data_IF_299102346956
#
_entry.id   IF_299102346956
#
_cell.length_a   1.000
_cell.length_b   1.000
_cell.length_c   1.000
_cell.angle_alpha   90.00
_cell.angle_beta   90.00
_cell.angle_gamma   90.00
#
_symmetry.space_group_name_H-M   'P 1'
#
loop_
_entity.id
_entity.type
_entity.pdbx_description
1 polymer ?
#
# COMPACT_ATOMS: atom_id res chain seq x y z
N UNK A 1 6.73 4.07 5.57
CA UNK A 1 7.72 4.20 6.40
C UNK A 1 7.22 4.54 7.69
N UNK A 2 6.42 5.47 7.86
CA UNK A 2 5.74 6.03 9.20
C UNK A 2 4.45 4.82 9.50
N UNK A 3 4.24 4.32 8.66
CA UNK A 3 3.41 2.75 9.03
C UNK A 3 4.54 1.52 9.84
N UNK A 4 5.44 1.41 9.80
CA UNK A 4 6.11 0.77 10.39
C UNK A 4 6.48 0.82 11.92
N UNK A 5 6.72 2.32 12.19
CA UNK A 5 6.78 2.68 13.67
C UNK A 5 5.87 2.36 14.41
N UNK A 6 4.57 2.35 14.25
CA UNK A 6 3.22 2.30 14.64
C UNK A 6 3.33 0.60 15.42
N UNK A 7 4.16 0.09 15.38
CA UNK A 7 4.08 -1.56 15.77
C UNK A 7 3.96 -2.18 17.28
N UNK A 8 3.13 -0.92 17.97
CA UNK A 8 2.16 -1.54 19.02
C UNK A 8 0.82 -2.12 18.69
N UNK A 9 0.43 -2.81 17.96
CA UNK A 9 -0.73 -3.50 17.85
C UNK A 9 -1.45 -4.60 18.49
N UNK A 10 -1.87 -4.75 19.54
CA UNK A 10 -1.97 -5.76 20.30
C UNK A 10 -3.11 -6.64 19.49
N UNK A 11 -2.88 -7.82 18.65
CA UNK A 11 -4.21 -8.40 17.84
C UNK A 11 -5.86 -8.46 18.78
N UNK A 12 -5.59 -7.31 19.82
CA UNK A 12 -7.28 -8.01 20.28
C UNK A 12 -7.31 -6.13 20.19
N UNK A 13 -7.03 -5.44 19.66
CA UNK A 13 -7.47 -3.82 20.09
C UNK A 13 -8.91 -3.70 18.98
N UNK A 14 -10.15 -3.54 19.49
CA UNK A 14 -10.69 -2.56 19.68
C UNK A 14 -10.52 -2.38 17.83
N UNK A 15 -11.71 -2.87 17.01
CA UNK A 15 -12.03 -2.23 15.72
C UNK A 15 -13.34 -1.46 16.19
N UNK A 16 -13.58 -1.29 17.35
CA UNK A 16 -15.07 -0.59 17.86
C UNK A 16 -15.06 1.30 17.75
N UNK A 17 -13.62 2.06 17.74
CA UNK A 17 -13.66 3.02 18.31
C UNK A 17 -14.09 3.78 16.71
N UNK A 18 -13.77 3.12 15.90
CA UNK A 18 -13.65 3.96 14.03
C UNK A 18 -14.67 3.59 13.49
N UNK A 19 -15.70 2.70 14.26
CA UNK A 19 -17.35 2.70 13.23
C UNK A 19 -18.53 3.72 14.27
N UNK A 20 -17.92 4.64 14.71
CA UNK A 20 -18.68 5.50 16.37
C UNK A 20 -19.58 6.50 14.87
N UNK A 21 -19.37 6.08 12.98
CA UNK A 21 -20.31 7.15 12.72
C UNK A 21 -20.40 6.80 11.21
N UNK A 22 -21.45 6.43 10.80
CA UNK A 22 -21.49 5.79 9.57
C UNK A 22 -20.31 7.00 8.40
N UNK A 23 -19.99 7.87 8.45
CA UNK A 23 -19.14 8.76 7.87
C UNK A 23 -18.18 8.25 7.95
N UNK A 24 -17.75 8.16 9.32
CA UNK A 24 -16.09 7.30 9.67
C UNK A 24 -16.02 5.72 8.83
N UNK A 25 -16.80 5.10 8.86
CA UNK A 25 -16.75 3.87 8.12
C UNK A 25 -16.52 3.63 6.23
N UNK A 26 -17.51 5.38 6.12
CA UNK A 26 -17.15 5.20 4.59
C UNK A 26 -16.01 6.01 4.35
N UNK A 27 -15.27 6.50 5.23
CA UNK A 27 -13.65 7.44 4.56
C UNK A 27 -12.60 6.38 4.53
N UNK A 28 -13.44 5.85 5.87
CA UNK A 28 -11.77 4.54 6.19
C UNK A 28 -11.73 3.75 5.37
N UNK A 29 -13.13 3.20 5.08
CA UNK A 29 -13.11 2.14 3.75
C UNK A 29 -12.76 2.73 2.38
N UNK A 30 -12.75 3.81 2.03
CA UNK A 30 -12.65 4.43 0.75
C UNK A 30 -11.20 4.69 0.62
N UNK A 31 -10.38 5.22 1.57
CA UNK A 31 -9.15 6.01 1.72
C UNK A 31 -8.18 4.48 2.25
N UNK A 32 -8.56 3.91 2.69
CA UNK A 32 -8.09 2.36 3.24
C UNK A 32 -7.85 1.85 1.44
N UNK A 33 -8.70 1.75 0.90
CA UNK A 33 -8.61 1.09 -0.65
C UNK A 33 -7.87 1.56 -1.29
N UNK A 34 -7.84 3.11 -1.40
CA UNK A 34 -7.26 4.11 -2.45
C UNK A 34 -5.65 3.63 -2.04
N UNK A 35 -5.54 3.66 -1.08
CA UNK A 35 -3.98 3.41 -0.75
C UNK A 35 -3.49 1.82 -1.04
N UNK A 36 -4.32 1.46 -0.84
CA UNK A 36 -4.33 -0.29 -1.28
C UNK A 36 -4.01 -0.84 -2.79
N UNK A 37 -4.89 0.35 -3.51
CA UNK A 37 -4.78 0.06 -4.91
C UNK A 37 -3.98 1.04 -5.60
N UNK A 38 -3.07 1.62 -5.00
CA UNK A 38 -2.16 3.16 -5.52
C UNK A 38 -1.00 2.56 -5.33
N UNK A 39 -0.60 1.11 -4.33
CA UNK A 39 0.73 0.51 -3.96
C UNK A 39 0.74 -0.59 -5.84
N UNK A 40 -0.10 -0.83 -6.03
CA UNK A 40 0.07 -2.07 -6.84
C UNK A 40 0.15 -0.88 -8.31
N UNK A 41 -0.44 -0.01 -8.76
CA UNK A 41 0.18 0.88 -9.71
C UNK A 41 1.25 1.84 -9.68
N UNK A 42 1.70 1.96 -8.46
CA UNK A 42 3.09 2.52 -7.99
C UNK A 42 4.41 1.50 -8.77
N UNK A 43 4.06 0.46 -8.30
CA UNK A 43 4.95 -1.07 -9.25
C UNK A 43 4.79 -1.01 -10.34
N UNK A 44 3.35 -1.07 -11.04
CA UNK A 44 3.52 -0.53 -12.54
C UNK A 44 3.97 0.89 -13.34
N UNK A 45 3.92 1.62 -12.65
CA UNK A 45 4.58 2.85 -13.11
C UNK A 45 6.07 2.86 -13.08
N UNK A 46 6.67 2.11 -11.87
CA UNK A 46 8.18 1.94 -11.44
C UNK A 46 8.45 0.97 -12.77
N UNK A 47 7.90 0.01 -13.32
CA UNK A 47 8.53 -1.01 -14.29
C UNK A 47 8.61 -0.30 -15.56
N UNK A 48 7.29 0.81 -15.85
CA UNK A 48 7.17 1.46 -16.97
C UNK A 48 8.23 2.14 -17.22
N UNK A 49 8.74 3.11 -16.29
CA UNK A 49 9.80 4.48 -16.08
C UNK A 49 11.13 3.31 -16.35
N UNK A 50 11.47 1.87 -15.42
CA UNK A 50 12.46 0.95 -16.14
C UNK A 50 12.61 0.53 -17.63
N UNK A 51 11.28 0.26 -18.26
CA UNK A 51 11.05 -0.61 -19.37
C UNK A 51 11.61 0.73 -20.32
N UNK A 52 11.10 2.01 -20.34
CA UNK A 52 11.53 3.26 -21.38
C UNK A 52 13.00 3.30 -21.01
N UNK A 53 13.44 3.26 -20.03
CA UNK A 53 14.83 3.73 -19.57
C UNK A 53 15.72 2.80 -20.37
N UNK A 54 15.46 1.56 -20.46
CA UNK A 54 15.84 0.82 -21.47
C UNK A 54 15.92 0.42 -22.83
N UNK A 55 14.88 0.66 -23.64
CA UNK A 55 14.26 0.85 -24.61
C UNK A 55 14.91 2.04 -25.27
N UNK A 56 14.64 3.08 -24.36
CA UNK A 56 14.98 4.90 -25.46
C UNK A 56 15.98 5.65 -24.78
N UNK A 57 17.15 5.21 -24.67
CA UNK A 57 17.88 5.60 -23.88
C UNK A 57 18.30 7.44 -23.76
N UNK A 58 18.23 7.35 -25.25
CA UNK A 58 18.74 8.80 -25.52
C UNK A 58 17.44 9.91 -25.98
N UNK A 59 16.12 8.92 -26.00
CA UNK A 59 14.60 10.07 -25.40
C UNK A 59 14.52 10.38 -24.25
N UNK A 60 15.23 8.75 -23.21
CA UNK A 60 14.87 9.08 -21.80
C UNK A 60 15.53 10.85 -20.98
N UNK A 61 16.54 11.44 -21.74
CA UNK A 61 16.62 12.84 -21.37
C UNK A 61 15.75 13.86 -21.70
N UNK A 62 14.56 14.08 -21.97
CA UNK A 62 13.49 14.27 -22.06
C UNK A 62 12.43 14.11 -21.41
N UNK A 63 12.47 12.99 -20.53
CA UNK A 63 11.63 12.02 -20.11
C UNK A 63 11.78 12.25 -18.17
N UNK A 64 13.22 13.06 -17.97
CA UNK A 64 13.42 13.50 -17.13
C UNK A 64 12.91 14.56 -16.71
N UNK A 65 11.67 15.35 -17.32
CA UNK A 65 10.99 16.08 -16.92
C UNK A 65 10.35 15.77 -15.50
N UNK A 66 10.64 16.59 -14.51
CA UNK A 66 9.75 16.23 -13.05
C UNK A 66 8.11 16.33 -13.24
N UNK A 67 7.65 17.56 -13.63
CA UNK A 67 6.60 18.14 -14.16
C UNK A 67 6.15 16.76 -15.09
N UNK A 68 6.47 16.31 -16.06
CA UNK A 68 5.89 15.01 -16.97
C UNK A 68 5.66 14.19 -15.65
N UNK A 69 6.54 13.39 -15.30
CA UNK A 69 5.95 12.07 -14.56
C UNK A 69 5.33 12.73 -12.73
N UNK A 70 5.46 13.60 -12.53
CA UNK A 70 4.72 14.44 -11.53
C UNK A 70 3.03 13.99 -12.28
N UNK A 71 2.34 14.48 -13.66
CA UNK A 71 1.34 14.53 -14.05
C UNK A 71 0.58 13.44 -14.15
N UNK A 72 1.81 12.25 -14.60
CA UNK A 72 1.48 10.90 -14.56
C UNK A 72 0.62 10.32 -13.41
N UNK A 73 1.82 10.60 -12.53
CA UNK A 73 1.55 10.44 -10.84
C UNK A 73 0.03 10.62 -10.81
N UNK A 74 -0.16 12.08 -10.85
CA UNK A 74 -1.64 12.76 -10.56
C UNK A 74 -2.73 12.12 -11.29
N UNK A 75 -2.60 11.61 -12.94
CA UNK A 75 -3.40 11.37 -13.46
C UNK A 75 -3.73 10.16 -12.83
N UNK A 76 -2.99 9.10 -12.84
CA UNK A 76 -2.72 7.70 -12.00
C UNK A 76 -3.64 7.46 -10.80
N UNK A 77 -3.26 9.24 -9.25
CA UNK A 77 -4.08 8.96 -8.59
C UNK A 77 -5.79 9.56 -8.57
N UNK A 78 -5.67 10.04 -9.57
CA UNK A 78 -6.92 10.38 -9.60
C UNK A 78 -7.92 9.52 -10.68
N UNK A 79 -7.61 8.60 -11.32
CA UNK A 79 -8.02 7.59 -11.59
C UNK A 79 -8.40 6.68 -10.92
N UNK A 80 -7.53 6.35 -9.68
CA UNK A 80 -7.95 5.31 -8.83
C UNK A 80 -8.87 5.80 -7.42
N UNK A 81 -8.84 7.02 -7.78
CA UNK A 81 -10.26 7.69 -6.77
C UNK A 81 -11.49 7.55 -7.66
N UNK A 82 -11.34 7.72 -8.87
CA UNK A 82 -12.89 7.35 -8.92
C UNK A 82 -13.01 5.92 -9.04
N UNK A 83 -11.76 4.82 -9.63
CA UNK A 83 -12.68 3.52 -9.27
C UNK A 83 -12.39 3.11 -8.28
N UNK A 84 -12.35 3.91 -7.50
CA UNK A 84 -13.13 3.63 -5.65
C UNK A 84 -14.08 4.24 -4.88
N UNK A 85 -14.38 5.19 -6.32
CA UNK A 85 -16.00 5.68 -5.55
C UNK A 85 -16.89 4.97 -5.22
N UNK A 86 -16.87 3.66 -5.81
CA UNK A 86 -18.31 2.66 -5.56
C UNK A 86 -18.26 2.24 -3.84
N UNK A 87 -17.05 2.67 -2.79
CA UNK A 87 -17.36 2.46 -1.64
C UNK A 87 -17.90 3.53 -0.75
N UNK A 88 -18.36 4.51 -1.71
CA UNK A 88 -19.59 5.37 -1.33
C UNK A 88 -20.29 5.07 -0.77
N UNK A 89 -20.85 3.93 -1.11
CA UNK A 89 -21.89 3.13 -1.35
C UNK A 89 -22.31 2.22 0.09
N UNK A 90 -21.20 2.27 0.96
CA UNK A 90 -21.31 1.43 2.18
C UNK A 90 -21.98 1.96 2.91
N UNK A 91 -22.51 1.45 4.26
CA UNK A 91 -23.93 1.52 5.14
C UNK A 91 -23.51 0.85 6.52
N UNK A 92 -23.15 2.01 7.85
CA UNK A 92 -23.46 0.89 9.17
C UNK A 92 -24.55 0.30 9.40
N UNK A 93 -24.16 -1.26 9.58
CA UNK A 93 -25.52 -2.12 9.83
C UNK A 93 -24.99 -2.59 11.31
N UNK A 94 -26.27 -2.59 11.91
CA UNK A 94 -26.04 -3.02 13.18
C UNK A 94 -27.35 -4.49 12.98
N UNK A 95 -25.74 -5.60 13.74
CA UNK A 95 -26.39 -6.66 13.65
C UNK A 95 -26.40 -7.23 15.11
N UNK A 96 -27.97 -7.43 15.52
CA UNK A 96 -27.89 -8.11 16.93
C UNK A 96 -27.86 -9.64 17.00
N UNK A 97 -26.83 -9.90 17.57
CA UNK A 97 -26.34 -11.39 17.39
C UNK A 97 -27.60 -12.20 19.03
N UNK A 98 -28.64 -12.89 18.52
CA UNK A 98 -29.34 -13.49 20.07
C UNK A 98 -28.46 -14.50 20.46
N UNK A 99 -28.89 -14.05 21.98
CA UNK A 99 -27.93 -14.75 23.07
C UNK A 99 -27.80 -15.79 22.50
N UNK A 100 -26.28 -16.18 23.25
CA UNK A 100 -26.06 -17.80 23.46
C UNK A 100 -26.74 -18.37 24.77
N UNK A 101 -27.23 -19.48 24.52
CA UNK A 101 -27.94 -20.46 25.81
C UNK A 101 -27.24 -20.05 27.43
N UNK A 102 -25.62 -19.52 27.31
CA UNK A 102 -25.37 -19.48 28.99
C UNK A 102 -24.93 -18.06 28.58
N UNK A 103 -25.69 -17.13 28.33
CA UNK A 103 -25.67 -15.80 28.45
C UNK A 103 -26.91 -14.53 27.97
N UNK A 104 -27.37 -14.23 28.88
CA UNK A 104 -29.13 -13.44 28.24
C UNK A 104 -28.33 -12.26 28.06
N UNK A 105 -27.02 -11.93 27.86
CA UNK A 105 -26.80 -10.65 26.68
C UNK A 105 -26.85 -10.47 25.40
N UNK A 106 -27.67 -10.23 24.74
CA UNK A 106 -27.53 -9.66 23.23
C UNK A 106 -26.11 -8.98 23.03
N UNK A 107 -25.32 -9.38 21.95
CA UNK A 107 -24.21 -8.98 21.49
C UNK A 107 -24.52 -7.72 20.32
N UNK A 108 -24.43 -6.70 20.03
CA UNK A 108 -24.36 -5.89 19.17
C UNK A 108 -23.25 -5.25 18.47
N UNK A 109 -23.27 -6.33 17.37
CA UNK A 109 -22.02 -6.01 16.23
C UNK A 109 -22.36 -4.89 15.39
N UNK A 110 -21.89 -3.67 15.41
CA UNK A 110 -21.68 -2.98 14.21
C UNK A 110 -20.63 -3.04 13.37
N UNK A 111 -21.22 -3.07 11.68
CA UNK A 111 -20.20 -3.49 10.71
C UNK A 111 -20.71 -2.71 9.58
N UNK A 112 -19.56 -2.37 9.03
CA UNK A 112 -19.40 -1.53 7.82
C UNK A 112 -19.92 -2.18 6.67
N UNK A 113 -21.25 -2.72 6.39
CA UNK A 113 -21.67 -3.61 4.98
C UNK A 113 -22.05 -2.94 3.67
N UNK A 114 -22.02 -3.49 2.42
CA UNK A 114 -22.72 -3.06 1.60
C UNK A 114 -24.20 -4.01 1.05
N UNK A 115 -25.05 -3.89 -0.21
CA UNK A 115 -25.88 -4.65 -0.67
C UNK A 115 -24.94 -5.69 -0.90
N UNK A 116 -25.16 -6.88 -1.26
CA UNK A 116 -24.50 -8.05 -1.68
C UNK A 116 -24.14 -8.21 -3.25
N UNK A 117 -24.86 -7.70 -3.98
CA UNK A 117 -25.04 -7.18 -5.55
C UNK A 117 -23.47 -6.35 -5.51
N UNK A 118 -23.79 -5.44 -5.14
CA UNK A 118 -22.44 -4.46 -4.64
C UNK A 118 -21.45 -4.58 -4.43
N UNK A 119 -21.35 -5.27 -3.29
CA UNK A 119 -20.21 -6.34 -2.89
C UNK A 119 -19.25 -7.29 -3.45
N UNK A 120 -20.29 -7.74 -4.46
CA UNK A 120 -19.86 -8.84 -5.36
C UNK A 120 -19.09 -8.01 -6.32
N UNK A 121 -19.81 -6.82 -7.49
CA UNK A 121 -19.31 -5.96 -8.43
C UNK A 121 -18.14 -5.53 -8.21
N UNK A 122 -18.09 -4.83 -6.70
CA UNK A 122 -16.75 -4.03 -6.38
C UNK A 122 -15.85 -5.01 -6.42
N UNK A 123 -16.52 -6.24 -5.57
CA UNK A 123 -14.75 -7.41 -5.59
C UNK A 123 -14.08 -7.80 -6.32
N UNK A 124 -15.15 -8.05 -7.48
CA UNK A 124 -14.49 -8.58 -8.85
C UNK A 124 -13.60 -6.99 -9.38
N UNK A 125 -14.58 -6.02 -9.47
CA UNK A 125 -13.37 -4.43 -10.09
C UNK A 125 -12.28 -4.34 -9.43
N UNK A 126 -12.43 -4.71 -8.11
CA UNK A 126 -11.54 -4.71 -6.76
C UNK A 126 -9.96 -5.34 -7.44
N UNK A 127 -10.45 -6.91 -7.80
CA UNK A 127 -9.46 -7.95 -7.84
C UNK A 127 -8.57 -7.46 -9.02
N UNK A 128 -9.59 -7.19 -10.34
CA UNK A 128 -9.21 -7.31 -11.73
C UNK A 128 -8.54 -6.14 -11.88
N UNK A 129 -8.90 -4.71 -10.82
CA UNK A 129 -7.78 -3.53 -10.80
C UNK A 129 -6.51 -3.34 -10.24
N UNK A 130 -6.73 -3.88 -8.79
CA UNK A 130 -5.66 -4.14 -7.88
C UNK A 130 -4.54 -5.45 -8.24
N UNK A 131 -4.90 -6.07 -8.63
CA UNK A 131 -4.11 -7.39 -8.52
C UNK A 131 -4.17 -7.77 -10.18
N UNK A 132 -4.62 -8.33 -10.52
CA UNK A 132 -4.47 -8.75 -11.99
C UNK A 132 -3.96 -8.25 -13.14
N UNK A 133 -4.82 -7.04 -13.37
CA UNK A 133 -4.10 -5.97 -14.70
C UNK A 133 -3.06 -5.07 -14.41
N UNK A 134 -2.55 -4.80 -12.73
CA UNK A 134 -1.21 -4.44 -12.31
C UNK A 134 -0.22 -5.51 -12.56
N UNK A 135 -0.46 -6.87 -12.33
CA UNK A 135 0.60 -8.14 -12.59
C UNK A 135 0.80 -8.28 -13.91
N UNK A 136 -0.22 -8.55 -14.92
CA UNK A 136 -0.19 -8.95 -16.09
C UNK A 136 0.65 -7.61 -16.91
N UNK A 137 0.40 -6.43 -16.61
CA UNK A 137 1.12 -5.48 -16.43
C UNK A 137 2.53 -5.62 -16.44
N UNK A 138 2.69 -5.62 -15.38
CA UNK A 138 4.68 -5.94 -14.82
C UNK A 138 4.94 -7.11 -15.76
N UNK A 139 4.15 -8.25 -15.47
CA UNK A 139 4.60 -9.14 -16.21
C UNK A 139 5.28 -9.20 -17.85
N UNK A 140 4.13 -8.57 -18.26
CA UNK A 140 4.74 -8.49 -20.14
C UNK A 140 5.83 -7.06 -19.86
N UNK A 141 6.16 -5.94 -19.16
CA UNK A 141 6.77 -5.05 -18.88
C UNK A 141 8.38 -6.16 -18.94
N UNK A 142 8.60 -6.81 -17.48
CA UNK A 142 9.55 -8.12 -17.37
C UNK A 142 9.85 -8.41 -18.30
N UNK A 143 8.81 -9.02 -19.58
CA UNK A 143 9.37 -10.30 -20.53
C UNK A 143 10.09 -9.43 -21.75
N UNK A 144 9.80 -8.25 -22.12
CA UNK A 144 10.51 -7.23 -22.52
C UNK A 144 11.41 -6.97 -22.37
N UNK A 145 11.69 -6.28 -21.07
CA UNK A 145 12.62 -5.83 -20.20
C UNK A 145 14.22 -6.61 -20.53
N UNK A 146 13.46 -8.16 -19.90
CA UNK A 146 14.55 -9.08 -20.09
C UNK A 146 15.02 -9.99 -21.39
N UNK A 147 14.27 -9.74 -22.63
CA UNK A 147 14.66 -9.71 -23.98
C UNK A 147 15.70 -9.13 -24.45
N UNK A 148 15.43 -7.90 -24.18
CA UNK A 148 16.24 -6.20 -24.83
C UNK A 148 17.48 -6.61 -23.41
N UNK A 149 17.53 -6.86 -22.44
CA UNK A 149 19.31 -6.88 -21.62
C UNK A 149 19.89 -7.71 -22.48
N UNK A 150 19.31 -9.29 -22.87
CA UNK A 150 19.78 -10.21 -23.15
C UNK A 150 20.23 -9.94 -24.55
N UNK A 151 19.19 -9.50 -25.55
CA UNK A 151 19.71 -8.90 -26.88
C UNK A 151 20.88 -8.03 -26.72
N UNK A 152 21.22 -6.96 -25.90
CA UNK A 152 22.17 -5.82 -25.63
C UNK A 152 23.33 -6.67 -25.01
N UNK A 153 23.59 -7.64 -24.24
CA UNK A 153 24.52 -8.37 -23.74
C UNK A 153 25.28 -8.91 -25.06
N UNK A 154 24.75 -9.41 -26.06
CA UNK A 154 25.23 -9.93 -27.11
C UNK A 154 25.93 -8.75 -28.30
N UNK A 155 25.75 -7.40 -28.11
CA UNK A 155 26.03 -6.25 -28.99
C UNK A 155 27.48 -5.31 -27.92
N UNK A 156 27.38 -5.46 -26.78
CA UNK A 156 28.76 -4.34 -25.79
C UNK A 156 29.87 -5.68 -25.19
N UNK A 157 30.68 -5.18 -25.24
CA UNK A 157 32.17 -5.67 -25.11
C UNK A 157 31.97 -4.91 -23.25
N UNK A 158 31.19 -3.95 -23.11
CA UNK A 158 31.70 -3.10 -21.62
C UNK A 158 30.71 -4.47 -20.93
N UNK A 159 31.66 -5.15 -19.77
CA UNK A 159 31.00 -6.05 -18.81
C UNK A 159 30.48 -4.62 -17.51
N UNK A 160 30.73 -4.10 -17.47
CA UNK A 160 30.50 -3.00 -16.24
C UNK A 160 29.14 -2.21 -16.25
N UNK A 161 28.89 -1.74 -17.42
CA UNK A 161 27.60 -0.87 -17.50
C UNK A 161 26.46 -2.50 -18.03
N UNK A 162 26.74 -3.53 -18.21
CA UNK A 162 25.81 -4.71 -18.47
C UNK A 162 25.50 -5.05 -17.25
N UNK A 163 26.48 -5.38 -15.92
CA UNK A 163 26.48 -5.72 -15.01
C UNK A 163 25.14 -5.12 -14.28
N UNK A 164 25.41 -3.56 -14.40
CA UNK A 164 24.44 -3.07 -13.45
C UNK A 164 22.83 -2.82 -14.20
N UNK A 165 22.80 -2.83 -15.94
CA UNK A 165 21.85 -2.91 -16.26
C UNK A 165 20.73 -4.06 -15.96
N UNK A 166 21.78 -5.50 -15.67
CA UNK A 166 21.62 -7.05 -15.32
C UNK A 166 21.04 -6.57 -13.73
N UNK A 167 21.77 -5.61 -12.43
CA UNK A 167 21.18 -6.09 -11.84
C UNK A 167 19.83 -5.07 -11.19
N UNK A 168 19.95 -3.74 -12.04
CA UNK A 168 18.62 -3.09 -12.16
C UNK A 168 17.12 -4.09 -12.55
N UNK A 169 17.17 -5.16 -13.62
CA UNK A 169 16.31 -5.72 -14.49
C UNK A 169 15.87 -6.65 -13.29
N UNK A 170 17.04 -7.27 -13.02
CA UNK A 170 16.71 -7.93 -11.26
C UNK A 170 15.98 -7.54 -10.76
N UNK A 171 15.88 -6.21 -9.77
CA UNK A 171 15.24 -5.52 -9.29
C UNK A 171 13.81 -5.73 -9.86
N UNK A 172 13.85 -5.11 -10.80
CA UNK A 172 11.81 -5.74 -11.53
C UNK A 172 11.43 -6.63 -11.40
N UNK A 173 12.00 -7.63 -11.84
CA UNK A 173 11.59 -9.10 -11.90
C UNK A 173 11.12 -9.58 -10.50
N UNK A 174 12.63 -9.40 -9.57
CA UNK A 174 12.10 -9.44 -8.32
C UNK A 174 10.99 -8.69 -7.77
N UNK A 175 11.38 -7.43 -7.66
CA UNK A 175 9.48 -6.64 -7.16
C UNK A 175 8.44 -7.60 -7.69
N UNK A 176 8.07 -7.87 -8.59
CA UNK A 176 6.92 -8.71 -9.39
C UNK A 176 6.91 -9.76 -9.03
N UNK A 177 7.57 -10.68 -8.55
CA UNK A 177 7.94 -11.89 -7.37
C UNK A 177 7.04 -11.36 -6.66
N UNK A 178 7.67 -10.39 -5.74
CA UNK A 178 7.31 -10.26 -4.38
C UNK A 178 5.48 -10.12 -4.18
N UNK A 179 5.61 -9.00 -5.67
CA UNK A 179 4.00 -8.75 -5.69
C UNK A 179 3.20 -9.87 -5.73
N UNK A 180 3.85 -10.52 -6.66
CA UNK A 180 2.65 -12.22 -7.03
C UNK A 180 2.53 -12.92 -5.58
N UNK A 181 3.80 -13.25 -5.05
CA UNK A 181 3.55 -13.81 -3.85
C UNK A 181 3.18 -13.43 -2.17
N UNK A 182 2.74 -12.07 -2.63
CA UNK A 182 2.39 -11.05 -1.33
C UNK A 182 0.72 -11.20 -1.51
N UNK A 183 0.56 -10.80 -2.88
CA UNK A 183 -0.81 -10.32 -2.84
C UNK A 183 -1.90 -11.43 -3.96
N UNK A 184 -1.26 -12.57 -4.06
CA UNK A 184 -1.85 -13.56 -5.22
C UNK A 184 -2.90 -14.68 -3.43
N UNK A 185 -2.61 -14.56 -2.40
CA UNK A 185 -3.11 -14.79 -1.26
C UNK A 185 -4.43 -13.78 -0.83
N UNK A 186 -4.27 -12.93 -1.17
CA UNK A 186 -5.51 -12.20 -0.95
C UNK A 186 -6.99 -12.28 -2.25
N UNK A 187 -5.85 -12.10 -3.25
CA UNK A 187 -7.18 -12.51 -4.40
C UNK A 187 -7.65 -13.62 -4.43
N UNK A 188 -7.32 -14.72 -3.77
CA UNK A 188 -7.68 -16.39 -3.92
C UNK A 188 -8.53 -16.14 -2.40
N UNK A 189 -8.37 -15.52 -1.32
CA UNK A 189 -9.70 -15.25 0.03
C UNK A 189 -10.85 -14.91 -0.98
N UNK A 190 -10.24 -13.63 -1.17
CA UNK A 190 -11.88 -13.10 -1.51
C UNK A 190 -12.21 -13.89 -2.64
N UNK A 191 -11.68 -14.48 -4.00
CA UNK A 191 -12.24 -15.48 -4.50
C UNK A 191 -13.12 -17.03 -3.90
N UNK A 192 -12.44 -16.97 -2.74
CA UNK A 192 -13.04 -18.36 -2.10
C UNK A 192 -14.00 -17.47 -1.33
N UNK A 193 -14.09 -16.43 -0.90
CA UNK A 193 -15.03 -15.98 0.39
C UNK A 193 -16.30 -15.78 -0.44
N UNK A 194 -16.08 -15.31 -1.72
CA UNK A 194 -17.30 -15.37 -3.02
C UNK A 194 -18.02 -17.06 -3.03
N UNK A 195 -16.72 -17.73 -3.13
CA UNK A 195 -17.38 -19.51 -3.69
C UNK A 195 -18.17 -19.49 -2.51
N UNK A 196 -17.76 -19.13 -1.14
CA UNK A 196 -18.55 -19.64 0.21
C UNK A 196 -19.60 -18.89 0.73
N UNK A 197 -20.31 -17.84 0.22
CA UNK A 197 -21.57 -17.04 0.06
C UNK A 197 -22.15 -17.83 -0.85
N UNK A 198 -22.03 -18.40 -1.82
CA UNK A 198 -23.32 -19.41 -3.06
C UNK A 198 -23.76 -20.64 -2.51
N UNK A 199 -22.84 -20.91 -1.67
CA UNK A 199 -22.75 -22.42 -1.18
C UNK A 199 -22.89 -22.53 0.37
N UNK A 200 -24.19 -23.33 0.56
CA UNK A 200 -24.87 -23.12 1.61
C UNK A 200 -24.12 -24.54 3.12
N UNK A 201 -23.64 -25.35 2.48
CA UNK A 201 -22.87 -26.36 3.10
C UNK A 201 -21.74 -25.95 3.89
N UNK A 202 -20.79 -25.29 2.59
CA UNK A 202 -19.33 -25.05 3.37
C UNK A 202 -19.45 -23.62 4.56
N UNK A 203 -20.75 -23.10 4.61
CA UNK A 203 -20.58 -21.84 5.33
C UNK A 203 -20.92 -22.77 6.75
N UNK A 204 -21.51 -23.78 6.90
CA UNK A 204 -21.75 -23.65 8.33
C UNK A 204 -20.75 -24.44 8.71
N UNK A 205 -20.09 -25.11 8.37
CA UNK A 205 -18.86 -26.04 9.16
C UNK A 205 -17.77 -25.05 9.73
N UNK A 206 -17.62 -25.14 11.15
CA UNK A 206 -16.38 -24.62 11.99
C UNK A 206 -15.28 -24.41 11.96
N UNK A 207 -14.87 -25.36 11.69
CA UNK A 207 -13.53 -25.95 10.81
C UNK A 207 -13.42 -24.77 9.56
N UNK A 208 -14.18 -24.93 8.84
CA UNK A 208 -13.79 -23.90 7.47
C UNK A 208 -13.83 -22.12 7.68
N UNK A 209 -15.04 -22.14 8.87
CA UNK A 209 -15.04 -20.99 9.26
C UNK A 209 -13.53 -19.94 10.08
N UNK A 210 -13.16 -21.14 10.82
CA UNK A 210 -11.53 -20.94 11.22
C UNK A 210 -10.26 -20.64 10.39
N UNK A 211 -10.34 -21.95 9.13
CA UNK A 211 -9.69 -21.51 8.00
C UNK A 211 -9.98 -20.50 7.24
N UNK A 212 -10.95 -19.80 7.13
CA UNK A 212 -11.17 -18.79 6.31
C UNK A 212 -10.92 -17.35 7.49
N UNK A 213 -11.01 -17.14 8.35
CA UNK A 213 -10.47 -16.33 8.97
C UNK A 213 -9.33 -16.31 9.25
N UNK A 214 -8.28 -17.28 9.34
CA UNK A 214 -6.93 -17.73 9.69
C UNK A 214 -6.26 -17.15 7.97
N UNK A 215 -6.64 -17.89 7.25
CA UNK A 215 -6.36 -16.80 5.30
C UNK A 215 -6.57 -16.02 5.38
N UNK A 216 -7.50 -15.36 6.00
CA UNK A 216 -7.88 -13.17 5.75
C UNK A 216 -6.68 -13.13 6.88
N UNK A 217 -6.50 -13.50 7.75
CA UNK A 217 -5.35 -12.39 8.69
C UNK A 217 -4.20 -12.50 8.13
N UNK A 218 -3.81 -13.98 7.92
CA UNK A 218 -2.25 -14.15 7.19
C UNK A 218 -2.09 -13.41 5.76
N UNK A 219 -3.15 -13.60 4.77
CA UNK A 219 -3.51 -13.08 3.23
C UNK A 219 -3.07 -11.27 3.48
N UNK A 220 -4.11 -11.08 4.53
CA UNK A 220 -3.89 -9.53 4.46
C UNK A 220 -2.61 -8.97 5.31
N UNK A 221 -1.59 -9.99 6.01
CA UNK A 221 -1.12 -9.53 6.71
C UNK A 221 0.68 -9.35 5.87
N UNK A 222 0.24 -10.78 4.57
CA UNK A 222 1.43 -10.39 3.60
C UNK A 222 0.79 -9.33 2.62
N UNK A 223 -0.16 -8.92 2.66
CA UNK A 223 -0.41 -7.52 1.88
C UNK A 223 0.44 -6.58 2.18
N UNK A 224 -0.21 -6.50 3.52
CA UNK A 224 0.78 -5.04 4.30
C UNK A 224 2.29 -5.59 3.97
N UNK A 225 3.02 -6.79 4.34
CA UNK A 225 4.50 -6.49 4.43
C UNK A 225 4.83 -6.70 2.70
N UNK A 226 3.74 -6.61 1.66
CA UNK A 226 4.04 -6.32 -0.06
C UNK A 226 4.62 -4.47 -0.02
N UNK A 227 4.07 -3.73 1.03
CA UNK A 227 4.32 -2.21 1.18
C UNK A 227 6.23 -2.12 1.19
N UNK A 228 6.08 -2.88 2.04
CA UNK A 228 7.76 -2.68 2.82
C UNK A 228 8.40 -3.72 1.86
N UNK A 229 8.35 -4.22 1.32
CA UNK A 229 9.14 -5.20 1.11
C UNK A 229 9.28 -4.58 -0.44
N UNK A 230 8.63 -3.71 -1.43
CA UNK A 230 9.03 -3.30 -2.40
C UNK A 230 9.65 -2.12 -1.98
N UNK A 231 9.46 -1.27 -1.28
CA UNK A 231 10.72 -0.38 -0.67
C UNK A 231 12.39 -0.91 -0.46
N UNK A 232 11.97 -1.87 0.23
CA UNK A 232 13.31 -2.77 1.11
C UNK A 232 14.34 -3.36 -0.53
N UNK A 233 13.44 -3.64 -1.41
CA UNK A 233 14.21 -4.57 -2.50
C UNK A 233 14.69 -3.15 -3.59
N UNK A 234 14.13 -1.73 -3.47
CA UNK A 234 14.74 -0.64 -4.30
C UNK A 234 15.71 -0.20 -3.34
N UNK A 235 15.83 -0.18 -1.74
CA UNK A 235 16.78 -0.05 -0.93
C UNK A 235 18.21 -1.02 -1.44
N UNK A 236 18.44 -1.84 -0.92
CA UNK A 236 19.12 -2.80 -0.80
C UNK A 236 19.51 -3.26 -2.13
N UNK A 237 18.59 -2.92 -3.82
CA UNK A 237 19.20 -3.56 -4.89
C UNK A 237 20.06 -2.12 -5.91
N UNK A 238 19.18 -1.26 -5.80
CA UNK A 238 19.35 -0.01 -6.18
C UNK A 238 20.08 1.25 -5.43
N UNK A 239 21.35 1.52 -5.95
CA UNK A 239 22.09 1.94 -5.15
C UNK A 239 22.73 3.48 -5.58
N UNK A 240 21.29 3.82 -6.52
CA UNK A 240 20.83 4.86 -6.84
C UNK A 240 20.11 5.50 -6.09
N UNK A 241 18.95 4.83 -5.69
CA UNK A 241 17.60 5.10 -4.74
C UNK A 241 18.23 5.03 -3.78
N UNK A 242 19.16 4.59 -3.18
CA UNK A 242 19.84 4.51 -1.51
C UNK A 242 20.65 6.19 -1.26
N UNK A 243 21.63 6.43 -2.31
CA UNK A 243 22.15 7.57 -2.10
C UNK A 243 20.61 8.40 -2.47
N UNK A 244 20.32 9.00 -3.58
CA UNK A 244 18.69 10.00 -3.05
C UNK A 244 18.51 9.40 -1.98
N UNK A 245 17.57 8.27 -1.31
CA UNK A 245 17.03 8.11 0.14
C UNK A 245 17.86 8.93 0.99
N UNK A 246 19.09 8.52 1.08
CA UNK A 246 19.94 9.17 2.06
C UNK A 246 20.14 10.15 2.11
N UNK A 247 20.46 11.22 0.59
CA UNK A 247 20.23 12.74 0.89
C UNK A 247 18.82 13.13 1.18
N UNK A 248 18.14 12.38 0.80
CA UNK A 248 16.45 13.37 1.41
C UNK A 248 16.02 12.69 3.45
N UNK A 249 16.93 11.78 3.74
CA UNK A 249 17.25 11.46 5.34
C UNK A 249 18.06 12.36 5.83
N UNK A 250 19.27 12.84 5.55
CA UNK A 250 20.14 13.85 5.80
C UNK A 250 18.97 14.88 5.29
N UNK A 251 18.74 15.93 4.85
CA UNK A 251 17.89 16.68 4.79
C UNK A 251 16.87 16.93 5.99
N UNK A 252 16.17 16.22 6.07
CA UNK A 252 15.06 15.95 6.78
C UNK A 252 15.64 15.90 8.59
N UNK A 253 16.17 15.09 8.72
CA UNK A 253 17.54 15.45 10.00
C UNK A 253 17.71 16.49 10.25
N UNK A 254 18.29 17.32 9.36
CA UNK A 254 18.95 18.73 9.61
C UNK A 254 17.51 19.73 9.65
N UNK A 255 16.36 19.32 9.15
CA UNK A 255 15.12 20.26 9.36
C UNK A 255 14.88 20.24 10.31
N UNK A 256 14.48 18.71 11.32
CA UNK A 256 14.25 18.46 12.60
C UNK A 256 15.41 19.17 13.61
N UNK A 257 16.76 19.12 13.28
CA UNK A 257 17.56 19.20 14.08
C UNK A 257 17.67 20.76 14.46
N UNK A 258 17.21 21.83 13.19
CA UNK A 258 16.88 23.23 13.27
C UNK A 258 15.41 23.67 14.24
N UNK A 259 14.64 23.08 13.83
CA UNK A 259 13.35 23.43 14.48
C UNK A 259 13.43 22.64 15.92
N UNK A 260 14.39 21.63 16.59
CA UNK A 260 14.29 21.46 17.97
C UNK A 260 15.20 22.75 18.97
N UNK A 261 16.20 22.86 17.75
CA UNK A 261 16.58 24.33 18.30
C UNK A 261 15.86 25.15 18.64
N UNK A 262 14.95 26.20 18.03
CA UNK A 262 14.34 26.96 17.56
C UNK A 262 13.06 26.24 19.12
N UNK A 263 12.67 25.51 19.45
CA UNK A 263 11.71 24.75 20.64
C UNK A 263 12.57 25.31 21.55
N UNK A 264 13.87 24.95 21.90
CA UNK A 264 14.94 25.35 23.06
C UNK A 264 15.02 26.86 23.13
N UNK A 265 14.48 27.36 22.21
CA UNK A 265 15.51 28.87 22.19
C UNK A 265 14.05 29.66 22.61
N UNK A 266 12.77 29.34 22.36
CA UNK A 266 11.42 29.84 22.43
C UNK A 266 11.37 29.27 23.79
N UNK A 267 11.76 28.64 24.43
CA UNK A 267 11.56 27.98 26.03
C UNK A 267 12.16 28.73 26.73
N UNK A 268 13.65 28.51 26.34
CA UNK A 268 14.02 29.81 27.15
C UNK A 268 14.11 30.87 27.49
N UNK A 269 13.67 31.82 26.21
CA UNK A 269 13.21 33.14 26.30
C UNK A 269 11.78 33.06 26.98
N UNK A 270 11.02 32.39 27.01
CA UNK A 270 9.84 32.48 28.14
C UNK A 270 10.25 32.30 29.16
N UNK A 271 10.79 31.25 30.03
CA UNK A 271 11.31 31.10 31.02
C UNK A 271 12.22 32.93 31.40
N UNK A 272 13.13 33.27 30.61
CA UNK A 272 13.63 34.78 31.30
C UNK A 272 12.64 35.17 31.29
N UNK A 273 11.52 35.50 30.26
CA UNK A 273 11.02 36.63 30.48
C UNK A 273 9.60 36.92 31.79
N UNK A 274 9.38 35.42 32.50
CA UNK A 274 8.72 35.08 33.90
C UNK A 274 10.00 35.93 34.80
N UNK A 275 11.35 35.88 34.70
CA UNK A 275 11.87 36.56 35.90
C UNK A 275 11.99 38.22 35.73
N UNK A 276 11.62 38.46 34.53
CA UNK A 276 11.67 39.95 34.62
C UNK A 276 10.41 41.10 35.30
N UNK A 277 9.24 40.23 35.33
CA UNK A 277 8.18 40.47 36.18
C UNK A 277 8.35 41.61 37.53
N UNK A 278 8.97 42.26 37.87
CA UNK A 278 9.28 42.63 39.34
C UNK A 278 7.44 42.73 39.86
N UNK A 279 7.61 41.89 41.33
CA UNK A 279 6.68 42.08 42.00
C UNK A 279 5.96 43.45 42.32
N UNK A 280 5.28 43.73 41.36
CA UNK A 280 4.39 45.52 41.99
C UNK A 280 3.50 45.10 43.04
N UNK A 281 4.02 45.12 44.44
CA UNK A 281 3.43 45.79 45.70
C UNK A 281 2.30 47.19 45.39
#
# INVERSE_FOLDING_TARGET
MIFLASFNLPLHFQLFPMYQSSLTCVVYSFILRVLYQANSWLNVAITTDRLLFILYPNRYKIQKNKKFISLILIGLSFLILILNTPNFFYYLSIIETKPSSTTNQSLIIEKCTADPDIILIRSLITILFRIVLPFLLMLFMNVILVYKVFKSKNKFRNDKILINDIKFSLTVVASTIVFLVCLLPSGIYVFMHFVSQYDNVIRNEQTTRAFFLLFEVTSSYLYLLSYSFSFFIHLCINSLFRKETKKFLNSLMKIFSKNLVLTELSSNFKSNSKKFLPNKL
#
